data_IF_923818106086
#
_entry.id   IF_923818106086
#
_cell.length_a   1.000
_cell.length_b   1.000
_cell.length_c   1.000
_cell.angle_alpha   90.00
_cell.angle_beta   90.00
_cell.angle_gamma   90.00
#
_symmetry.space_group_name_H-M   'P 1'
#
loop_
_entity.id
_entity.type
_entity.pdbx_description
1 polymer ?
#
# COMPACT_ATOMS: atom_id res chain seq x y z
N UNK A 1 -11.15 3.71 5.46
CA UNK A 1 -10.96 2.05 5.57
C UNK A 1 -9.88 1.87 5.13
N UNK A 2 -8.60 1.95 4.89
CA UNK A 2 -7.56 1.32 5.55
C UNK A 2 -7.57 0.21 6.53
N UNK A 3 -7.60 1.37 8.21
CA UNK A 3 -7.56 0.87 9.34
C UNK A 3 -8.86 0.65 9.85
N UNK A 4 -10.12 0.58 9.22
CA UNK A 4 -11.14 -0.25 9.26
C UNK A 4 -11.45 -1.83 8.90
N UNK A 5 -10.33 -1.86 7.71
CA UNK A 5 -10.08 -2.88 6.77
C UNK A 5 -9.04 -4.08 7.69
N UNK A 6 -7.84 -2.91 8.00
CA UNK A 6 -6.84 -4.03 8.60
C UNK A 6 -7.00 -4.35 10.06
N UNK A 7 -8.38 -3.57 11.25
CA UNK A 7 -8.80 -4.29 12.44
C UNK A 7 -9.28 -5.32 11.95
N UNK A 8 -10.06 -5.32 10.48
CA UNK A 8 -11.10 -6.16 10.29
C UNK A 8 -10.65 -7.51 9.50
N UNK A 9 -9.23 -7.58 9.29
CA UNK A 9 -8.58 -8.52 9.55
C UNK A 9 -8.09 -9.24 10.40
N UNK A 10 -7.85 -8.43 11.21
CA UNK A 10 -7.28 -8.74 12.88
C UNK A 10 -8.80 -9.78 13.58
N UNK A 11 -9.77 -8.90 13.17
CA UNK A 11 -11.05 -9.46 13.90
C UNK A 11 -11.15 -10.68 13.09
N UNK A 12 -11.36 -11.21 11.62
CA UNK A 12 -11.44 -12.37 11.28
C UNK A 12 -10.06 -13.35 11.22
N UNK A 13 -8.93 -13.32 12.24
CA UNK A 13 -8.45 -14.04 12.80
C UNK A 13 -8.88 -14.56 14.26
N UNK A 14 -9.15 -13.69 15.05
CA UNK A 14 -9.75 -13.91 16.00
C UNK A 14 -10.89 -14.78 16.10
N UNK A 15 -11.79 -14.60 15.18
CA UNK A 15 -13.02 -15.11 15.19
C UNK A 15 -14.13 -14.83 16.35
N UNK A 16 -14.08 -14.03 17.18
CA UNK A 16 -15.51 -12.84 17.47
C UNK A 16 -16.99 -12.73 16.62
N UNK A 17 -17.64 -13.26 16.79
CA UNK A 17 -18.58 -12.74 15.78
C UNK A 17 -19.43 -11.30 15.93
N UNK A 18 -19.35 -10.41 16.90
CA UNK A 18 -19.30 -8.98 17.05
C UNK A 18 -18.32 -8.42 16.29
N UNK A 19 -16.80 -8.97 15.82
CA UNK A 19 -16.24 -8.20 15.71
C UNK A 19 -16.37 -8.41 14.12
N UNK A 20 -16.20 -9.49 13.77
CA UNK A 20 -16.76 -10.04 12.08
C UNK A 20 -17.58 -9.65 11.82
N UNK A 21 -18.71 -9.35 12.16
CA UNK A 21 -20.55 -8.59 12.25
C UNK A 21 -19.65 -7.41 11.77
N UNK A 22 -18.98 -6.67 12.86
CA UNK A 22 -18.76 -5.00 12.70
C UNK A 22 -17.89 -4.60 11.53
N UNK A 23 -17.03 -5.81 10.94
CA UNK A 23 -16.46 -5.49 9.80
C UNK A 23 -16.97 -5.96 8.78
N UNK A 24 -17.73 -6.59 8.46
CA UNK A 24 -19.05 -6.75 7.38
C UNK A 24 -19.55 -5.30 6.72
N UNK A 25 -20.36 -4.97 8.40
CA UNK A 25 -20.74 -3.59 8.03
C UNK A 25 -19.94 -2.69 7.51
N UNK A 26 -18.82 -2.74 8.22
CA UNK A 26 -17.77 -1.53 7.36
C UNK A 26 -17.63 -1.67 6.37
N UNK A 27 -17.42 -2.92 5.48
CA UNK A 27 -17.03 -2.79 3.97
C UNK A 27 -18.65 -2.84 3.44
N UNK A 28 -19.84 -3.25 3.54
CA UNK A 28 -20.82 -2.58 3.45
C UNK A 28 -21.17 -1.13 3.22
N UNK A 29 -21.10 -0.25 4.20
CA UNK A 29 -20.79 0.89 4.57
C UNK A 29 -19.99 1.71 3.80
N UNK A 30 -18.75 0.77 2.97
CA UNK A 30 -17.54 1.45 2.12
C UNK A 30 -18.03 1.49 1.08
N UNK A 31 -19.27 0.21 0.29
CA UNK A 31 -19.23 0.51 -1.20
C UNK A 31 -20.59 0.93 -1.16
N UNK A 32 -21.33 1.16 0.25
CA UNK A 32 -22.98 1.93 -0.15
C UNK A 32 -22.81 3.87 -0.47
N UNK A 33 -20.89 4.09 -0.33
CA UNK A 33 -20.47 5.17 -0.13
C UNK A 33 -19.71 5.28 -0.99
N UNK A 34 -19.47 4.30 -1.84
CA UNK A 34 -18.75 4.10 -3.33
C UNK A 34 -18.91 5.36 -4.35
N UNK A 35 -17.83 6.41 -4.51
CA UNK A 35 -17.95 7.20 -5.66
C UNK A 35 -18.54 6.59 -7.49
N UNK A 36 -19.01 7.22 -7.50
CA UNK A 36 -19.86 6.73 -8.96
C UNK A 36 -18.58 6.26 -9.77
N UNK A 37 -17.44 6.50 -9.82
CA UNK A 37 -15.99 6.45 -10.86
C UNK A 37 -15.33 5.15 -10.21
N UNK A 38 -15.89 4.82 -9.22
CA UNK A 38 -15.22 3.57 -8.34
C UNK A 38 -14.36 3.32 -7.18
N UNK A 39 -13.48 5.21 -6.96
CA UNK A 39 -13.45 5.45 -5.33
C UNK A 39 -14.23 5.30 -4.36
N UNK A 40 -13.46 4.81 -3.11
CA UNK A 40 -13.30 4.44 -2.19
C UNK A 40 -13.61 4.98 -1.08
N UNK A 41 -14.56 5.87 -0.16
CA UNK A 41 -14.23 6.49 0.99
C UNK A 41 -13.07 6.13 1.38
N UNK A 42 -12.01 7.67 1.91
CA UNK A 42 -11.47 6.79 3.15
C UNK A 42 -11.49 7.16 4.59
N UNK A 43 -13.26 7.95 4.86
CA UNK A 43 -13.38 7.32 5.66
C UNK A 43 -15.11 8.12 5.43
N UNK A 44 -16.06 7.53 6.09
CA UNK A 44 -17.55 7.68 6.43
C UNK A 44 -18.02 7.56 7.68
N UNK A 45 -18.56 8.65 7.83
CA UNK A 45 -19.03 8.90 9.24
C UNK A 45 -20.49 9.44 9.77
N UNK A 46 -21.08 9.51 10.57
CA UNK A 46 -22.56 9.86 10.84
C UNK A 46 -22.86 10.95 12.01
N UNK A 47 -23.26 12.13 11.50
CA UNK A 47 -23.69 13.09 12.20
C UNK A 47 -24.72 13.39 11.77
N UNK A 48 -25.49 13.35 12.88
CA UNK A 48 -26.67 13.93 13.57
C UNK A 48 -27.95 13.86 12.48
N UNK A 49 -27.56 12.37 12.22
CA UNK A 49 -28.67 11.35 10.98
C UNK A 49 -28.08 11.92 9.55
N UNK A 50 -26.97 12.28 9.31
CA UNK A 50 -26.65 12.48 8.19
C UNK A 50 -24.57 12.05 7.69
N UNK A 51 -25.20 11.33 6.95
CA UNK A 51 -23.58 10.58 6.11
C UNK A 51 -22.66 11.41 5.76
N UNK A 52 -21.75 11.82 6.18
CA UNK A 52 -20.46 12.25 5.63
C UNK A 52 -19.55 11.87 5.30
N UNK A 53 -18.99 11.96 3.91
CA UNK A 53 -18.03 11.12 3.35
C UNK A 53 -16.82 11.92 3.17
N UNK A 54 -15.65 11.52 3.19
CA UNK A 54 -14.31 12.14 3.04
C UNK A 54 -13.38 10.55 1.93
N UNK A 55 -12.73 11.33 0.78
CA UNK A 55 -11.98 10.25 0.19
C UNK A 55 -10.69 10.52 0.42
N UNK A 56 -10.05 11.26 0.99
CA UNK A 56 -8.79 12.29 1.46
C UNK A 56 -8.71 13.35 1.95
N UNK A 57 -7.87 14.35 2.60
CA UNK A 57 -7.34 15.63 2.78
C UNK A 57 -6.81 16.24 1.84
N UNK A 58 -6.13 16.35 1.32
CA UNK A 58 -5.51 17.82 0.45
C UNK A 58 -5.62 17.03 -1.16
N UNK A 59 -5.11 15.69 -1.18
CA UNK A 59 -5.28 14.86 -1.81
C UNK A 59 -6.27 13.33 -1.37
N UNK A 60 -7.32 12.96 -2.66
CA UNK A 60 -7.43 11.47 -2.04
C UNK A 60 -6.62 10.63 -2.40
N UNK A 61 -6.91 9.53 -0.95
CA UNK A 61 -6.24 7.94 -0.81
C UNK A 61 -6.53 7.34 -1.84
N UNK A 62 -5.45 6.49 -2.60
CA UNK A 62 -6.01 5.56 -3.48
C UNK A 62 -5.57 4.06 -2.99
N UNK A 63 -5.17 4.27 -2.22
CA UNK A 63 -5.07 2.75 -1.44
C UNK A 63 -6.31 2.32 -1.04
N UNK A 64 -7.10 2.96 -0.56
CA UNK A 64 -8.79 2.68 0.12
C UNK A 64 -9.43 1.79 -1.02
N UNK A 65 -9.50 1.67 -2.17
CA UNK A 65 -10.00 0.53 -2.90
C UNK A 65 -8.90 -0.66 -3.22
N UNK A 66 -8.50 -0.61 -2.56
CA UNK A 66 -6.95 -1.60 -2.60
C UNK A 66 -7.48 -2.84 -0.96
N UNK A 67 -7.45 -1.52 -0.39
CA UNK A 67 -7.94 -2.20 1.30
C UNK A 67 -9.16 -2.47 0.91
N UNK A 68 -10.13 -1.80 0.49
CA UNK A 68 -11.91 -2.29 0.37
C UNK A 68 -11.62 -3.46 -0.15
N UNK A 69 -10.97 -3.77 -1.55
CA UNK A 69 -11.09 -5.48 -1.86
C UNK A 69 -10.65 -6.28 -1.56
N UNK A 70 -9.12 -6.10 -0.85
CA UNK A 70 -9.14 -7.27 0.44
C UNK A 70 -9.31 -7.58 1.64
N UNK A 71 -10.14 -6.36 1.62
CA UNK A 71 -11.44 -6.79 2.78
C UNK A 71 -12.59 -7.65 2.55
N UNK A 72 -13.04 -7.10 1.41
CA UNK A 72 -14.20 -8.40 0.98
C UNK A 72 -13.45 -9.32 0.73
N UNK A 73 -12.60 -9.59 -0.12
CA UNK A 73 -12.18 -10.94 -0.24
C UNK A 73 -11.73 -12.19 0.82
N UNK A 74 -10.74 -11.33 1.56
CA UNK A 74 -10.74 -11.91 2.93
C UNK A 74 -12.32 -12.31 3.72
N UNK A 75 -13.14 -11.43 4.03
CA UNK A 75 -14.33 -11.41 4.88
C UNK A 75 -15.34 -12.51 3.94
N UNK A 76 -15.08 -13.15 2.97
CA UNK A 76 -15.48 -13.98 1.86
C UNK A 76 -15.21 -14.87 2.36
N UNK A 77 -13.91 -15.02 2.25
CA UNK A 77 -12.90 -16.70 2.07
C UNK A 77 -13.40 -17.16 3.66
N UNK A 78 -13.22 -16.35 4.35
CA UNK A 78 -13.15 -16.92 5.90
C UNK A 78 -14.91 -17.27 6.36
N UNK A 79 -15.72 -16.24 6.39
CA UNK A 79 -16.61 -16.75 6.61
C UNK A 79 -17.86 -17.22 5.30
N UNK A 80 -16.86 -17.67 4.69
CA UNK A 80 -18.03 -18.41 3.40
C UNK A 80 -19.25 -17.54 2.21
N UNK A 81 -19.14 -16.13 3.32
CA UNK A 81 -20.98 -15.38 2.57
C UNK A 81 -20.46 -15.67 1.37
N UNK A 82 -21.35 -15.82 0.33
CA UNK A 82 -21.86 -15.75 -0.86
C UNK A 82 -22.75 -14.52 -0.66
N UNK A 83 -23.36 -14.27 -0.37
CA UNK A 83 -24.46 -13.37 -0.59
C UNK A 83 -24.08 -12.20 -0.31
N UNK A 84 -22.98 -11.44 0.57
CA UNK A 84 -22.16 -10.18 0.35
C UNK A 84 -21.21 -10.72 -0.85
N UNK A 85 -20.56 -11.41 -1.44
CA UNK A 85 -19.50 -11.66 -2.41
C UNK A 85 -20.33 -11.15 -3.66
N UNK A 86 -21.73 -11.24 -4.08
CA UNK A 86 -22.44 -11.37 -5.19
C UNK A 86 -23.18 -9.64 -5.04
N UNK A 87 -22.99 -8.82 -4.02
CA UNK A 87 -23.92 -7.41 -3.88
C UNK A 87 -21.92 -6.72 -3.91
N UNK A 88 -21.24 -7.44 -3.80
CA UNK A 88 -19.53 -6.07 -3.90
C UNK A 88 -18.97 -6.34 -5.05
N UNK A 89 -19.35 -8.01 -6.20
CA UNK A 89 -18.68 -8.01 -7.22
C UNK A 89 -19.25 -6.49 -8.07
N UNK A 90 -19.88 -5.84 -8.15
CA UNK A 90 -20.08 -4.63 -9.20
C UNK A 90 -19.11 -3.37 -8.75
N UNK A 91 -19.07 -3.48 -6.86
CA UNK A 91 -17.64 -2.55 -6.53
C UNK A 91 -16.39 -2.70 -6.53
N UNK A 92 -16.13 -3.87 -6.49
CA UNK A 92 -14.82 -4.28 -6.51
C UNK A 92 -14.58 -4.27 -8.57
N UNK A 93 -15.45 -4.38 -9.10
CA UNK A 93 -14.65 -4.17 -10.25
C UNK A 93 -14.92 -2.98 -11.04
N UNK A 94 -15.47 -1.98 -10.29
CA UNK A 94 -15.71 -0.49 -10.28
C UNK A 94 -14.21 -0.13 -10.22
N UNK A 95 -14.14 -0.75 -8.90
CA UNK A 95 -12.58 -0.09 -8.11
C UNK A 95 -11.68 -0.68 -9.42
N UNK A 96 -11.16 -2.00 -9.25
CA UNK A 96 -10.10 -2.16 -10.59
C UNK A 96 -10.04 -1.65 -11.52
N UNK A 97 -11.26 -0.96 -12.04
CA UNK A 97 -11.10 -0.20 -13.46
C UNK A 97 -10.59 0.87 -13.70
N UNK A 98 -10.95 2.02 -12.08
CA UNK A 98 -10.11 3.20 -11.85
C UNK A 98 -9.12 2.94 -11.01
N UNK A 99 -8.32 1.91 -10.46
CA UNK A 99 -6.86 1.81 -10.51
C UNK A 99 -6.57 1.36 -11.68
N UNK A 100 -6.73 0.90 -12.84
CA UNK A 100 -6.44 0.61 -13.90
C UNK A 100 -6.02 2.18 -14.54
N UNK A 101 -7.09 3.16 -14.33
CA UNK A 101 -6.81 4.25 -15.31
C UNK A 101 -6.07 4.97 -14.79
N UNK A 102 -5.60 4.69 -13.71
CA UNK A 102 -4.37 5.72 -12.77
C UNK A 102 -3.00 4.91 -13.20
N UNK A 103 -3.17 4.24 -14.14
CA UNK A 103 -1.67 3.38 -14.95
C UNK A 103 -1.54 5.09 -15.35
N UNK A 104 -2.17 5.55 -16.12
CA UNK A 104 -2.01 6.77 -17.31
C UNK A 104 -1.65 6.25 -18.36
N UNK A 105 -0.31 5.15 -18.51
CA UNK A 105 0.81 4.78 -19.57
C UNK A 105 0.07 3.30 -19.85
N UNK A 106 -1.02 2.47 -19.24
CA UNK A 106 -1.33 1.35 -19.88
C UNK A 106 -0.23 0.32 -19.34
N UNK A 107 0.84 0.53 -18.58
CA UNK A 107 1.79 -0.30 -18.30
C UNK A 107 2.20 -0.76 -17.53
N UNK A 108 1.03 -1.46 -16.65
CA UNK A 108 0.59 -2.08 -15.13
C UNK A 108 0.80 -1.12 -13.97
N UNK A 109 2.02 -0.73 -13.76
CA UNK A 109 1.99 0.61 -12.71
C UNK A 109 0.93 1.47 -12.34
N UNK A 110 0.34 1.79 -11.51
CA UNK A 110 -0.36 3.10 -11.31
C UNK A 110 0.53 3.89 -10.32
N UNK A 111 0.09 5.37 -10.70
CA UNK A 111 0.26 6.61 -10.25
C UNK A 111 -0.11 7.23 -9.33
N UNK A 112 0.45 7.28 -7.87
CA UNK A 112 0.21 7.68 -7.12
C UNK A 112 0.37 9.07 -6.24
N UNK A 113 -0.64 10.10 -6.02
CA UNK A 113 -0.68 11.78 -6.54
C UNK A 113 0.31 12.12 -4.92
N UNK A 114 0.77 13.03 -4.93
CA UNK A 114 1.50 13.36 -3.30
C UNK A 114 0.57 13.73 -1.91
N UNK A 115 0.47 13.01 -1.41
CA UNK A 115 -0.35 12.66 0.05
C UNK A 115 -1.36 11.45 -0.20
N UNK A 116 -1.47 10.99 -1.16
CA UNK A 116 -2.37 10.22 -1.86
C UNK A 116 -1.93 8.40 -1.68
N UNK A 117 -1.05 8.46 -0.80
CA UNK A 117 -0.19 7.08 -0.02
C UNK A 117 -0.73 7.24 1.29
N UNK A 118 -0.27 5.74 1.67
CA UNK A 118 -0.39 5.73 3.25
C UNK A 118 -0.26 6.46 3.86
N UNK A 119 1.00 7.35 3.58
CA UNK A 119 1.76 8.57 4.54
C UNK A 119 1.21 9.74 4.36
N UNK A 120 0.14 10.09 4.40
CA UNK A 120 -0.87 11.08 4.56
C UNK A 120 0.01 12.51 3.98
N UNK A 121 0.85 13.15 4.88
CA UNK A 121 1.63 13.91 4.74
C UNK A 121 2.91 14.12 4.54
N UNK A 122 3.34 12.92 4.23
CA UNK A 122 5.03 12.57 3.54
C UNK A 122 5.22 12.84 2.36
N UNK A 123 6.13 13.49 1.72
CA UNK A 123 6.44 14.07 0.31
C UNK A 123 6.66 12.76 -0.86
N UNK A 124 5.88 11.58 -0.71
CA UNK A 124 6.02 10.57 -1.55
C UNK A 124 4.97 10.74 -2.40
N UNK A 125 5.33 10.67 -3.83
CA UNK A 125 4.04 10.59 -5.01
C UNK A 125 4.95 9.69 -6.40
N UNK A 126 4.10 9.44 -7.34
CA UNK A 126 4.54 8.49 -8.50
C UNK A 126 4.71 7.53 -9.05
N UNK A 127 5.00 6.43 -9.42
CA UNK A 127 4.71 4.91 -9.17
C UNK A 127 4.85 4.53 -7.48
N UNK A 128 4.76 3.96 -6.61
CA UNK A 128 5.21 3.94 -5.01
C UNK A 128 4.95 2.60 -5.54
N UNK A 129 6.38 2.03 -4.01
CA UNK A 129 6.15 0.71 -3.70
C UNK A 129 5.01 0.25 -3.37
N UNK A 130 4.58 0.87 -2.05
CA UNK A 130 3.28 0.19 -0.97
C UNK A 130 1.94 0.21 -2.29
N UNK A 131 1.36 1.34 -3.10
CA UNK A 131 0.58 1.29 -3.57
C UNK A 131 0.17 -0.08 -4.52
N UNK A 132 1.47 -0.15 -5.54
CA UNK A 132 1.69 -1.39 -6.45
C UNK A 132 1.62 -2.44 -5.64
N UNK A 133 2.13 -2.84 -4.90
CA UNK A 133 2.43 -4.45 -3.80
C UNK A 133 0.70 -4.08 -3.28
N UNK A 134 -0.20 -3.12 -3.00
CA UNK A 134 -0.94 -3.66 -2.45
C UNK A 134 -2.59 -3.55 -3.13
N UNK A 135 -2.08 -3.12 -4.50
CA UNK A 135 -2.90 -3.32 -5.61
C UNK A 135 -2.74 -5.13 -5.95
N UNK A 136 -1.53 -5.30 -5.86
CA UNK A 136 -1.06 -6.52 -6.42
C UNK A 136 -1.67 -7.88 -5.38
N UNK A 137 -1.67 -7.43 -4.49
CA UNK A 137 -2.09 -8.20 -3.05
C UNK A 137 -3.97 -8.20 -3.19
N UNK A 138 -4.51 -7.51 -4.05
CA UNK A 138 -6.03 -7.04 -3.86
C UNK A 138 -6.52 -8.03 -5.50
N UNK A 139 -5.55 -7.73 -6.86
CA UNK A 139 -6.08 -8.63 -7.56
C UNK A 139 -6.20 -10.33 -7.00
N UNK A 140 -4.74 -10.80 -6.21
CA UNK A 140 -4.70 -11.75 -6.07
C UNK A 140 -5.70 -12.25 -5.36
N UNK A 141 -6.15 -11.59 -4.27
CA UNK A 141 -6.94 -12.16 -3.10
C UNK A 141 -9.02 -12.29 -4.28
N UNK A 142 -8.83 -11.12 -5.56
CA UNK A 142 -9.89 -11.48 -5.77
C UNK A 142 -9.63 -12.82 -6.85
N UNK A 143 -8.45 -12.80 -7.51
CA UNK A 143 -8.74 -13.80 -8.26
C UNK A 143 -8.61 -15.45 -7.50
N UNK A 144 -8.44 -15.45 -6.25
CA UNK A 144 -8.71 -16.55 -5.63
C UNK A 144 -10.17 -16.86 -5.50
N UNK A 145 -11.52 -15.67 -5.40
CA UNK A 145 -12.54 -16.16 -5.66
C UNK A 145 -13.05 -15.96 -7.01
N UNK A 146 -12.67 -15.37 -7.99
CA UNK A 146 -13.69 -15.45 -9.39
C UNK A 146 -12.41 -15.56 -10.07
N UNK A 147 -11.94 -16.36 -10.48
CA UNK A 147 -11.08 -16.57 -11.50
C UNK A 147 -10.99 -16.28 -12.77
N UNK A 148 -10.28 -15.48 -13.61
CA UNK A 148 -10.20 -15.65 -15.00
C UNK A 148 -8.53 -15.74 -15.55
N UNK A 149 -8.24 -15.52 -17.04
CA UNK A 149 -7.30 -15.60 -17.65
C UNK A 149 -6.68 -13.62 -17.39
N UNK A 150 -7.94 -13.09 -17.74
CA UNK A 150 -7.65 -11.93 -18.46
C UNK A 150 -6.66 -11.21 -16.56
N UNK A 151 -7.45 -11.71 -15.48
CA UNK A 151 -6.82 -11.06 -14.24
C UNK A 151 -5.46 -11.90 -14.08
N UNK A 152 -5.35 -13.24 -14.16
CA UNK A 152 -4.21 -14.14 -14.08
C UNK A 152 -3.16 -13.04 -14.96
N UNK A 153 -2.83 -12.58 -15.93
CA UNK A 153 -2.26 -11.67 -17.14
C UNK A 153 -1.71 -10.60 -16.39
N UNK A 154 -2.42 -9.74 -16.03
CA UNK A 154 -2.54 -8.64 -14.87
C UNK A 154 -1.73 -8.75 -13.78
N UNK A 155 -2.14 -9.99 -13.11
CA UNK A 155 -1.66 -9.91 -11.68
C UNK A 155 0.30 -10.46 -12.28
N UNK A 156 0.36 -11.07 -13.16
CA UNK A 156 1.57 -11.48 -13.32
C UNK A 156 2.45 -10.21 -14.06
N UNK A 157 1.71 -8.89 -15.31
CA UNK A 157 2.42 -8.19 -15.53
C UNK A 157 2.78 -6.75 -14.81
N UNK A 158 1.24 -7.07 -13.53
CA UNK A 158 1.87 -5.87 -12.37
C UNK A 158 2.82 -6.73 -11.56
N UNK A 159 3.14 -7.65 -11.22
CA UNK A 159 4.39 -7.88 -9.98
C UNK A 159 5.32 -8.19 -11.01
N UNK A 160 5.26 -8.81 -12.09
CA UNK A 160 6.97 -8.37 -12.96
C UNK A 160 7.10 -6.74 -13.04
N UNK A 161 6.33 -5.71 -13.22
CA UNK A 161 7.35 -4.68 -13.54
C UNK A 161 7.04 -3.91 -11.90
N UNK A 162 6.08 -4.41 -11.14
CA UNK A 162 6.71 -3.76 -9.77
C UNK A 162 8.38 -4.23 -9.75
N UNK A 163 8.84 -5.74 -9.88
CA UNK A 163 9.50 -6.51 -9.15
C UNK A 163 10.96 -6.00 -9.58
N UNK A 164 10.85 -5.52 -11.00
CA UNK A 164 11.84 -4.73 -12.24
C UNK A 164 12.36 -2.83 -11.40
N UNK A 165 11.06 -2.63 -11.75
CA UNK A 165 10.90 -1.01 -11.46
C UNK A 165 11.68 -0.51 -10.34
N UNK A 166 11.50 -1.37 -8.75
CA UNK A 166 11.23 -0.62 -7.67
C UNK A 166 13.14 -1.42 -7.01
N UNK A 167 13.86 -1.71 -7.52
CA UNK A 167 15.32 -2.18 -7.53
C UNK A 167 16.21 -2.43 -8.93
N UNK A 168 17.79 -2.26 -8.46
CA UNK A 168 18.04 -2.74 -10.04
C UNK A 168 18.33 -4.07 -9.92
N UNK A 169 18.68 -4.26 -11.41
CA UNK A 169 18.34 -5.04 -12.54
C UNK A 169 19.01 -5.18 -13.49
N UNK A 170 19.40 -5.74 -14.22
CA UNK A 170 20.41 -6.15 -15.18
C UNK A 170 19.20 -6.52 -16.76
N UNK A 171 18.36 -6.75 -16.29
CA UNK A 171 17.10 -6.27 -17.17
C UNK A 171 16.81 -5.22 -17.74
N UNK A 172 17.18 -4.61 -18.94
CA UNK A 172 16.62 -3.69 -19.16
C UNK A 172 14.97 -3.15 -19.72
N UNK A 173 14.81 -4.34 -20.12
CA UNK A 173 13.43 -4.04 -20.79
C UNK A 173 12.13 -4.25 -19.87
N UNK A 174 10.85 -3.49 -20.35
CA UNK A 174 10.39 -2.93 -19.27
C UNK A 174 10.17 -1.41 -18.14
N UNK A 175 12.06 -1.57 -18.49
CA UNK A 175 12.20 -0.21 -17.31
C UNK A 175 10.87 0.84 -17.68
N UNK A 176 10.95 1.54 -16.46
CA UNK A 176 9.67 3.05 -17.01
C UNK A 176 11.08 4.10 -16.83
N UNK A 177 11.93 4.24 -16.48
CA UNK A 177 13.15 5.07 -16.12
C UNK A 177 14.55 4.17 -15.97
N UNK A 178 14.74 3.87 -16.90
CA UNK A 178 16.38 3.30 -17.11
C UNK A 178 17.49 4.32 -16.59
N UNK A 179 17.59 5.47 -17.53
CA UNK A 179 18.18 6.46 -16.59
C UNK A 179 18.74 6.94 -15.24
N UNK A 180 17.18 7.48 -15.09
CA UNK A 180 17.35 7.46 -13.62
C UNK A 180 17.41 6.32 -12.92
N UNK A 181 16.94 5.32 -12.74
CA UNK A 181 17.77 4.41 -12.19
C UNK A 181 19.51 3.98 -12.39
N UNK A 182 19.53 4.10 -13.47
CA UNK A 182 20.67 4.05 -13.59
C UNK A 182 22.10 4.41 -12.88
N UNK A 183 21.36 6.33 -12.53
CA UNK A 183 22.07 7.01 -12.01
C UNK A 183 21.71 6.70 -9.81
N UNK A 184 20.75 5.64 -9.44
CA UNK A 184 20.64 5.53 -8.28
C UNK A 184 21.85 4.90 -7.22
N UNK A 185 22.36 4.78 -6.50
CA UNK A 185 22.70 3.97 -5.66
C UNK A 185 21.88 2.48 -5.68
N UNK A 186 22.50 1.34 -5.74
CA UNK A 186 21.97 0.14 -5.27
C UNK A 186 21.98 -0.11 -3.55
N UNK A 187 20.41 -0.35 -3.71
CA UNK A 187 20.24 -0.78 -1.96
C UNK A 187 19.86 -1.89 -1.85
N UNK A 188 20.44 -2.38 -0.58
CA UNK A 188 19.31 -3.86 -0.04
C UNK A 188 18.22 -3.93 0.03
N UNK A 189 17.31 -3.24 -0.54
CA UNK A 189 15.75 -2.95 -0.28
C UNK A 189 15.03 -2.12 -1.66
N UNK A 190 13.61 -2.41 -1.81
CA UNK A 190 12.79 -1.92 -2.65
C UNK A 190 12.74 -0.16 -2.69
N UNK A 191 13.25 -0.03 -3.57
CA UNK A 191 13.09 1.62 -3.27
C UNK A 191 11.50 2.26 -3.31
N UNK A 192 11.45 3.43 -2.59
CA UNK A 192 10.04 3.27 -2.19
C UNK A 192 9.10 4.00 -3.36
N UNK A 193 9.94 4.93 -4.44
CA UNK A 193 8.94 5.22 -5.21
C UNK A 193 9.71 5.92 -6.69
N UNK A 194 8.96 5.82 -7.50
CA UNK A 194 9.74 7.04 -8.67
C UNK A 194 8.94 7.60 -9.56
N UNK A 195 8.86 8.28 -9.82
CA UNK A 195 8.37 9.44 -11.36
C UNK A 195 9.79 9.99 -12.50
N UNK A 196 8.54 10.76 -13.18
CA UNK A 196 9.67 11.37 -14.31
C UNK A 196 10.99 12.26 -13.71
N UNK A 197 11.13 12.93 -12.59
CA UNK A 197 12.45 13.31 -11.82
C UNK A 197 13.24 12.70 -11.29
N UNK A 198 12.64 11.34 -11.13
CA UNK A 198 13.99 10.00 -10.88
C UNK A 198 12.85 9.57 -9.58
N UNK A 199 14.13 8.52 -8.95
CA UNK A 199 13.73 8.08 -7.65
C UNK A 199 13.77 8.25 -6.27
N UNK A 200 13.00 8.05 -5.63
CA UNK A 200 12.80 8.23 -4.23
C UNK A 200 13.67 6.85 -3.94
N UNK A 201 14.92 7.16 -2.79
CA UNK A 201 15.69 5.67 -2.58
C UNK A 201 15.39 5.57 -1.16
N UNK A 202 14.42 6.37 -0.48
CA UNK A 202 14.27 5.78 1.09
C UNK A 202 13.59 4.48 0.96
N UNK A 203 14.03 4.29 2.33
CA UNK A 203 13.00 2.68 2.58
C UNK A 203 11.87 3.56 3.27
N UNK A 204 10.84 2.33 2.52
CA UNK A 204 9.20 2.55 2.90
C UNK A 204 9.24 1.55 3.38
N UNK A 205 9.02 1.26 4.89
CA UNK A 205 9.07 0.16 5.71
C UNK A 205 7.64 -0.73 5.17
N UNK A 206 6.61 -0.01 4.58
CA UNK A 206 5.38 -0.60 4.71
C UNK A 206 5.46 -1.08 3.22
N UNK A 207 6.12 -0.50 2.47
CA UNK A 207 5.79 -0.74 1.06
C UNK A 207 6.89 -1.98 1.11
N UNK A 208 8.22 -2.31 1.49
CA UNK A 208 8.98 -3.39 1.81
C UNK A 208 8.22 -4.47 2.43
N UNK A 209 7.62 -4.06 3.37
CA UNK A 209 6.77 -5.61 4.16
C UNK A 209 5.61 -5.87 3.38
N UNK A 210 5.49 -5.22 2.82
CA UNK A 210 4.28 -5.96 1.06
C UNK A 210 5.31 -6.55 0.73
N UNK A 211 6.31 -6.57 -0.07
CA UNK A 211 6.77 -6.83 -1.10
C UNK A 211 7.61 -7.89 -0.87
N UNK A 212 8.04 -8.51 0.30
CA UNK A 212 8.37 -9.60 1.17
C UNK A 212 7.04 -10.62 1.44
N UNK A 213 5.99 -10.19 2.18
CA UNK A 213 4.63 -10.88 1.93
C UNK A 213 3.93 -11.24 0.76
N UNK A 214 4.23 -10.73 -0.11
CA UNK A 214 4.29 -11.14 -1.85
C UNK A 214 4.97 -12.03 -2.60
N UNK A 215 6.05 -12.25 -1.77
CA UNK A 215 7.53 -12.83 -2.78
C UNK A 215 7.52 -12.26 -4.29
N UNK A 216 8.00 -10.89 -4.17
CA UNK A 216 7.69 -9.86 -5.04
C UNK A 216 9.37 -10.58 -5.88
N UNK A 217 10.27 -10.90 -5.45
CA UNK A 217 11.51 -11.64 -5.83
C UNK A 217 12.04 -13.16 -5.35
N UNK A 218 13.38 -13.24 -5.42
CA UNK A 218 13.70 -14.13 -5.52
C UNK A 218 14.76 -14.27 -4.10
N UNK A 219 15.35 -15.03 -3.55
CA UNK A 219 15.59 -15.46 -1.98
C UNK A 219 16.78 -14.36 -1.58
N UNK A 220 17.49 -14.39 -2.19
CA UNK A 220 18.42 -13.76 -2.07
C UNK A 220 18.73 -11.78 -1.76
N UNK A 221 17.20 -11.12 -2.55
CA UNK A 221 16.76 -9.89 -2.68
C UNK A 221 16.08 -9.87 -1.42
N UNK A 222 15.59 -11.04 -0.62
CA UNK A 222 15.09 -10.90 0.37
C UNK A 222 15.86 -10.40 1.60
N UNK A 223 16.93 -11.99 1.76
CA UNK A 223 17.78 -11.60 2.76
C UNK A 223 18.62 -10.64 2.71
N UNK A 224 18.83 -9.69 1.67
CA UNK A 224 19.19 -8.52 1.62
C UNK A 224 18.16 -7.39 2.64
N UNK A 225 17.13 -7.83 2.04
CA UNK A 225 15.91 -6.48 3.10
C UNK A 225 15.66 -6.93 4.24
N UNK A 226 15.86 -8.83 4.45
CA UNK A 226 15.70 -8.93 5.97
C UNK A 226 16.91 -8.29 7.07
N UNK A 227 18.45 -8.81 5.97
CA UNK A 227 19.53 -8.15 7.00
C UNK A 227 19.25 -6.54 7.41
N UNK A 228 19.29 -6.18 6.25
CA UNK A 228 19.24 -4.49 6.24
C UNK A 228 18.17 -3.73 7.21
N UNK A 229 16.81 -4.66 7.41
CA UNK A 229 15.87 -4.30 8.54
C UNK A 229 16.36 -4.63 9.75
N UNK A 230 16.82 -5.65 10.20
CA UNK A 230 17.50 -6.20 11.07
C UNK A 230 18.72 -5.27 11.95
N UNK A 231 19.56 -4.47 10.60
CA UNK A 231 20.94 -3.87 10.75
C UNK A 231 19.72 -2.67 11.71
N UNK A 232 18.81 -2.13 10.91
CA UNK A 232 18.24 -0.61 11.26
C UNK A 232 17.50 -0.76 12.64
N UNK A 233 16.47 -1.70 12.43
CA UNK A 233 15.92 -1.55 13.68
C UNK A 233 16.84 -1.79 15.13
N UNK A 234 17.66 -2.37 15.18
CA UNK A 234 18.69 -3.00 16.20
C UNK A 234 19.68 -1.46 16.50
N UNK A 235 19.81 -0.45 15.22
CA UNK A 235 20.05 0.20 15.55
C UNK A 235 19.32 1.98 16.27
N UNK A 236 17.93 1.41 16.43
CA UNK A 236 16.89 2.53 17.08
C UNK A 236 16.72 2.17 18.29
N UNK A 237 16.34 2.73 18.93
CA UNK A 237 15.88 2.46 20.26
C UNK A 237 14.71 1.36 21.16
N UNK A 238 13.78 1.78 19.97
CA UNK A 238 12.54 0.70 19.47
C UNK A 238 12.84 -0.89 19.60
N UNK A 239 14.44 -1.08 18.41
CA UNK A 239 14.26 -2.37 17.80
C UNK A 239 12.73 -2.75 16.94
N UNK A 240 12.37 -1.64 16.56
CA UNK A 240 11.18 -1.91 15.10
C UNK A 240 11.71 -0.74 14.36
N UNK A 241 10.83 -1.01 12.87
CA UNK A 241 11.32 -0.39 11.71
C UNK A 241 10.40 1.35 11.51
N UNK A 242 11.57 2.04 11.50
CA UNK A 242 10.77 3.26 11.30
C UNK A 242 9.59 3.21 10.08
N UNK A 243 8.68 4.15 9.79
CA UNK A 243 8.04 4.23 8.61
C UNK A 243 8.74 4.74 7.22
N UNK A 244 9.68 5.56 7.24
CA UNK A 244 10.16 6.08 6.32
C UNK A 244 12.11 6.33 6.52
N UNK A 245 12.79 5.99 5.86
CA UNK A 245 14.41 6.17 6.57
C UNK A 245 15.05 6.44 5.21
N UNK A 246 16.33 7.19 5.48
CA UNK A 246 16.62 8.17 6.60
C UNK A 246 15.51 9.21 6.71
N UNK A 247 14.99 9.95 7.67
CA UNK A 247 14.11 11.22 8.36
C UNK A 247 14.78 12.24 7.77
N UNK A 248 14.16 13.16 7.14
CA UNK A 248 14.57 14.11 6.73
C UNK A 248 14.29 15.60 7.29
N UNK A 249 15.32 16.11 7.17
CA UNK A 249 15.70 17.01 8.53
C UNK A 249 16.18 18.68 7.92
N UNK A 250 16.13 19.44 8.39
CA UNK A 250 15.91 21.04 8.06
C UNK A 250 17.30 21.12 7.07
N UNK A 251 18.19 20.17 6.66
CA UNK A 251 19.18 20.23 5.99
C UNK A 251 19.02 19.49 4.52
N UNK A 252 17.54 19.08 4.41
CA UNK A 252 17.42 18.05 2.83
C UNK A 252 17.07 18.53 2.02
N UNK A 253 17.07 18.49 1.12
CA UNK A 253 16.26 19.34 -0.35
C UNK A 253 14.66 19.65 0.09
N UNK A 254 14.27 17.97 0.37
CA UNK A 254 13.07 17.57 0.79
C UNK A 254 12.31 18.28 1.69
N UNK A 255 13.18 18.55 2.73
CA UNK A 255 12.47 19.39 3.85
C UNK A 255 11.33 20.45 3.78
N UNK A 256 11.53 21.12 2.53
CA UNK A 256 10.13 22.13 1.84
C UNK A 256 9.14 21.58 1.51
N UNK A 257 9.23 20.31 1.17
CA UNK A 257 8.20 19.83 0.27
C UNK A 257 7.37 18.94 1.69
N UNK A 258 7.99 18.72 2.94
CA UNK A 258 7.55 17.65 3.75
C UNK A 258 7.00 18.46 4.29
N UNK A 259 7.58 19.99 4.69
CA UNK A 259 6.80 20.80 5.08
C UNK A 259 5.49 21.52 4.91
N UNK A 260 5.43 21.67 3.71
CA UNK A 260 4.59 22.38 3.01
C UNK A 260 3.48 21.11 2.60
N UNK A 261 3.25 19.88 2.74
CA UNK A 261 2.65 18.91 2.77
C UNK A 261 2.06 18.47 3.81
N UNK A 262 1.30 19.28 4.61
CA UNK A 262 0.14 18.92 5.87
C UNK A 262 -1.00 19.87 5.58
N UNK A 263 -1.72 19.41 6.37
CA UNK A 263 -2.92 19.83 5.78
C UNK A 263 -3.50 20.99 7.49
N UNK A 264 -3.04 20.50 8.19
CA UNK A 264 -3.28 21.12 9.75
C UNK A 264 -1.75 21.19 10.37
N UNK A 265 -1.64 20.76 11.78
CA UNK A 265 -0.26 20.75 12.38
C UNK A 265 0.48 20.34 11.95
N UNK A 266 2.07 20.53 11.55
CA UNK A 266 2.82 19.67 11.39
C UNK A 266 3.56 18.88 11.98
N UNK A 267 3.35 17.28 11.63
CA UNK A 267 3.45 16.25 12.56
C UNK A 267 4.89 15.39 12.18
N UNK A 268 5.55 15.74 11.44
CA UNK A 268 6.52 14.90 10.56
C UNK A 268 8.28 15.77 10.94
N UNK A 269 8.22 15.99 12.13
CA UNK A 269 9.60 16.36 12.71
C UNK A 269 10.08 14.93 12.50
N UNK A 270 11.94 14.88 12.41
CA UNK A 270 12.43 14.01 12.51
C UNK A 270 12.43 12.99 13.79
N UNK A 271 12.16 11.05 13.30
CA UNK A 271 11.68 10.37 14.14
C UNK A 271 10.55 10.64 14.39
N UNK A 272 9.54 11.25 14.11
CA UNK A 272 8.01 11.15 14.26
C UNK A 272 7.38 10.82 13.00
N UNK A 273 6.11 10.95 13.38
CA UNK A 273 4.81 10.70 12.32
C UNK A 273 5.36 9.29 11.47
N UNK A 274 5.47 10.10 9.73
CA UNK A 274 6.14 9.27 8.69
C UNK A 274 7.61 9.46 8.58
N UNK A 275 7.99 10.61 9.02
CA UNK A 275 9.32 10.84 9.15
C UNK A 275 10.20 10.28 10.20
N UNK A 276 10.17 8.84 9.86
CA UNK A 276 11.08 8.20 10.94
C UNK A 276 10.67 7.58 11.93
N UNK A 277 9.01 7.74 12.34
CA UNK A 277 8.48 7.49 13.23
C UNK A 277 8.09 5.56 13.24
N UNK A 278 7.80 5.54 14.31
CA UNK A 278 7.07 4.40 14.17
C UNK A 278 5.82 3.46 14.22
N UNK A 279 5.71 2.58 13.56
CA UNK A 279 4.02 2.19 13.55
C UNK A 279 3.78 0.96 13.83
N UNK A 280 3.20 0.24 14.80
CA UNK A 280 2.74 -0.71 14.99
C UNK A 280 2.17 -2.45 13.75
N UNK A 281 1.18 -1.25 13.10
CA UNK A 281 0.94 -1.41 11.75
C UNK A 281 1.72 -2.51 11.03
N UNK A 282 2.68 -1.43 10.70
CA UNK A 282 3.64 -1.96 10.19
C UNK A 282 5.11 -2.82 9.69
N UNK A 283 5.55 -2.44 11.25
CA UNK A 283 5.85 -3.48 11.83
C UNK A 283 5.09 -5.18 11.70
N UNK A 284 3.80 -5.07 12.40
CA UNK A 284 3.21 -6.52 12.15
C UNK A 284 3.16 -6.83 10.76
N UNK A 285 2.76 -6.13 9.27
CA UNK A 285 2.86 -6.58 8.00
C UNK A 285 5.03 -7.17 7.72
N UNK A 286 5.81 -6.60 8.42
CA UNK A 286 6.61 -7.37 8.06
C UNK A 286 6.99 -8.56 9.46
N UNK A 287 6.26 -8.59 10.40
CA UNK A 287 6.14 -9.72 10.61
C UNK A 287 5.87 -10.87 9.61
N UNK A 288 4.91 -11.06 9.23
CA UNK A 288 4.04 -11.03 8.29
C UNK A 288 4.68 -11.73 7.11
N UNK A 289 5.10 -10.59 6.63
CA UNK A 289 5.94 -11.19 5.61
C UNK A 289 7.60 -11.74 6.07
N UNK A 290 8.05 -12.21 7.02
CA UNK A 290 9.35 -13.09 7.57
C UNK A 290 8.70 -14.48 7.72
N UNK A 291 7.45 -14.25 8.06
CA UNK A 291 6.64 -15.88 8.24
C UNK A 291 6.86 -16.42 6.96
N UNK A 292 6.10 -15.57 5.39
CA UNK A 292 6.23 -15.99 4.16
C UNK A 292 7.12 -16.24 4.22
N UNK A 293 7.98 -15.32 4.43
CA UNK A 293 9.59 -15.98 3.68
C UNK A 293 10.23 -17.29 4.13
N UNK A 294 9.73 -18.11 5.31
CA UNK A 294 10.51 -18.93 6.11
C UNK A 294 11.95 -18.33 7.50
N UNK A 295 11.53 -17.47 7.71
CA UNK A 295 12.40 -16.19 8.76
C UNK A 295 11.72 -16.26 9.80
#
# INVERSE_FOLDING_TARGET
ARDGVICGLAALLDGDDTLVSAFKNTLITLSENQHKLGHIPSNVWFDKGNTQISFGGLCGRVDTISWYIIGVCNYVRFTKDQAILNTQIPHIEKGFLLLEAWEFNNKQLMYTPTSGNWADEYPIEGYTLYDNCLRLWALQCYQKLKPSKKQSFKIEGVRQCTALNFTHSNIKENLYHEKALSQTEQKPYWLAAFSPKGYNTKFDAFGNALALMLNLKNESVHENLINHAQKLSASLDLNLLPAFWPVITKRDKEWADLEANNAYEFRNHPYEFHNGGTWVVVNGFFGLGLIKANQ
#
